data_IF_012228830381
#
_entry.id   IF_012228830381
#
_cell.length_a   1.000
_cell.length_b   1.000
_cell.length_c   1.000
_cell.angle_alpha   90.00
_cell.angle_beta   90.00
_cell.angle_gamma   90.00
#
_symmetry.space_group_name_H-M   'P 1'
#
loop_
_entity.id
_entity.type
_entity.pdbx_description
1 polymer ?
#
# COMPACT_ATOMS: atom_id res chain seq x y z
N UNK A 1 -46.48 -3.08 30.24
CA UNK A 1 -44.95 -3.61 30.62
C UNK A 1 -44.26 -4.66 30.20
N UNK A 2 -43.66 -5.17 29.17
CA UNK A 2 -43.52 -6.45 28.58
C UNK A 2 -41.94 -7.04 29.66
N UNK A 3 -41.66 -7.76 30.22
CA UNK A 3 -40.73 -8.47 30.34
C UNK A 3 -39.26 -9.04 29.61
N UNK A 4 -38.45 -8.83 29.88
CA UNK A 4 -36.91 -8.99 28.81
C UNK A 4 -36.83 -9.90 29.69
N UNK A 5 -36.53 -10.94 29.33
CA UNK A 5 -35.50 -11.82 30.06
C UNK A 5 -34.05 -11.82 29.26
N UNK A 6 -33.45 -11.75 30.65
CA UNK A 6 -31.90 -11.85 30.45
C UNK A 6 -31.38 -13.47 29.89
N UNK A 7 -30.98 -13.44 28.62
CA UNK A 7 -30.40 -14.80 28.57
C UNK A 7 -29.40 -14.79 28.70
N UNK A 8 -28.14 -15.22 29.38
CA UNK A 8 -26.47 -15.47 29.93
C UNK A 8 -26.34 -15.83 28.02
N UNK A 9 -25.31 -14.64 27.44
CA UNK A 9 -24.56 -15.16 26.74
C UNK A 9 -23.14 -15.89 27.02
N UNK A 10 -23.12 -16.62 26.63
CA UNK A 10 -21.40 -17.28 27.20
C UNK A 10 -20.61 -16.43 26.25
N UNK A 11 -19.70 -15.19 26.91
CA UNK A 11 -18.69 -14.90 26.14
C UNK A 11 -17.39 -15.94 26.34
N UNK A 12 -16.95 -16.69 25.58
CA UNK A 12 -16.23 -17.52 25.43
C UNK A 12 -14.83 -16.93 25.85
N UNK A 13 -14.00 -17.02 27.11
CA UNK A 13 -13.06 -15.86 27.62
C UNK A 13 -12.16 -16.15 27.09
N UNK A 14 -11.42 -15.07 27.37
CA UNK A 14 -10.04 -14.81 26.83
C UNK A 14 -8.91 -15.84 26.69
N UNK A 15 -8.21 -16.11 25.84
CA UNK A 15 -7.44 -16.75 25.40
C UNK A 15 -5.98 -16.77 26.87
N UNK A 16 -6.35 -18.35 26.92
CA UNK A 16 -4.79 -18.53 28.63
C UNK A 16 -3.67 -18.36 27.94
N UNK A 17 -2.75 -17.66 28.72
CA UNK A 17 -1.45 -17.55 28.20
C UNK A 17 -0.69 -18.84 28.03
N UNK A 18 -0.55 -19.25 26.78
CA UNK A 18 0.57 -20.35 26.39
C UNK A 18 1.52 -20.42 26.86
N UNK A 19 2.12 -21.10 27.23
CA UNK A 19 3.59 -21.24 27.43
C UNK A 19 4.07 -21.38 25.97
N UNK A 20 5.57 -19.91 25.42
CA UNK A 20 6.71 -20.11 24.19
C UNK A 20 7.13 -21.64 24.49
N UNK A 21 6.81 -22.44 23.44
CA UNK A 21 7.53 -23.22 22.75
C UNK A 21 7.49 -22.54 21.40
N UNK A 22 8.96 -22.62 20.74
CA UNK A 22 9.55 -22.07 19.72
C UNK A 22 8.93 -22.29 18.85
N UNK A 23 7.84 -21.50 18.25
CA UNK A 23 7.18 -21.62 16.95
C UNK A 23 7.65 -21.24 15.88
N UNK A 24 7.97 -22.01 14.99
CA UNK A 24 8.99 -21.47 13.99
C UNK A 24 7.85 -20.73 13.07
N UNK A 25 7.93 -19.83 13.42
CA UNK A 25 6.88 -18.56 11.78
C UNK A 25 6.92 -19.49 11.10
N UNK A 26 5.82 -20.00 10.15
CA UNK A 26 5.64 -20.36 9.42
C UNK A 26 4.37 -19.18 8.52
N UNK A 27 5.26 -18.17 8.39
CA UNK A 27 4.47 -16.72 7.69
C UNK A 27 3.29 -17.35 6.90
N UNK A 28 1.97 -17.30 7.21
CA UNK A 28 0.90 -17.77 6.21
C UNK A 28 0.72 -17.19 4.91
N UNK A 29 1.34 -17.74 4.04
CA UNK A 29 1.28 -18.24 2.69
C UNK A 29 0.74 -19.23 2.08
N UNK A 30 -0.80 -19.43 2.56
CA UNK A 30 -1.35 -20.77 1.32
C UNK A 30 -0.46 -22.30 1.69
N UNK A 31 -1.53 -22.65 2.87
CA UNK A 31 -1.62 -23.65 2.60
C UNK A 31 -2.80 -24.68 1.75
N UNK A 32 -2.88 -25.46 1.57
CA UNK A 32 -3.92 -26.36 0.57
C UNK A 32 -4.31 -26.13 -0.91
N UNK A 33 -3.90 -26.37 -1.86
CA UNK A 33 -4.51 -25.80 -3.11
C UNK A 33 -6.15 -26.33 -3.31
N UNK A 34 -6.62 -25.10 -2.85
CA UNK A 34 -8.67 -24.90 -3.24
C UNK A 34 -8.74 -23.75 -3.33
N UNK A 35 -8.63 -23.21 -4.70
CA UNK A 35 -8.96 -21.92 -5.30
C UNK A 35 -8.79 -20.59 -4.67
N UNK A 36 -7.19 -20.13 -4.91
CA UNK A 36 -6.55 -19.10 -4.42
C UNK A 36 -7.78 -17.86 -5.03
N UNK A 37 -8.07 -17.43 -3.47
CA UNK A 37 -9.06 -15.59 -3.62
C UNK A 37 -8.28 -15.15 -4.29
N UNK A 38 -9.50 -14.21 -5.46
CA UNK A 38 -8.65 -13.35 -6.59
C UNK A 38 -8.44 -12.47 -5.27
N UNK A 39 -7.27 -11.65 -5.32
CA UNK A 39 -6.36 -10.59 -5.53
C UNK A 39 -7.42 -9.13 -5.20
N UNK A 40 -7.66 -8.59 -3.98
CA UNK A 40 -8.21 -7.69 -3.62
C UNK A 40 -8.13 -6.65 -4.65
N UNK A 41 -8.71 -6.25 -5.33
CA UNK A 41 -8.87 -5.08 -6.12
C UNK A 41 -9.83 -3.54 -6.04
N UNK A 42 -8.88 -2.86 -5.50
CA UNK A 42 -9.63 -1.04 -5.23
C UNK A 42 -10.69 -0.79 -6.02
N UNK A 43 -11.49 -0.17 -5.80
CA UNK A 43 -12.62 0.31 -7.02
C UNK A 43 -11.90 1.24 -7.60
N UNK A 44 -12.55 1.50 -8.89
CA UNK A 44 -11.95 2.90 -9.85
C UNK A 44 -12.31 4.55 -8.67
N UNK A 45 -11.44 5.24 -8.83
CA UNK A 45 -11.41 5.88 -7.77
C UNK A 45 -10.81 6.44 -6.31
N UNK A 46 -10.36 4.62 -5.85
CA UNK A 46 -10.15 4.71 -4.57
C UNK A 46 -8.45 4.87 -4.25
N UNK A 47 -8.20 5.02 -5.31
CA UNK A 47 -6.57 4.81 -5.36
C UNK A 47 -6.04 6.52 -6.10
N UNK A 48 -7.18 6.83 -6.75
CA UNK A 48 -6.97 8.06 -7.04
C UNK A 48 -6.69 9.15 -6.13
N UNK A 49 -7.85 9.02 -5.33
CA UNK A 49 -8.18 10.09 -4.16
C UNK A 49 -7.37 9.76 -3.20
N UNK A 50 -6.66 8.80 -3.33
CA UNK A 50 -5.57 8.49 -1.90
C UNK A 50 -3.98 9.02 -2.56
N UNK A 51 -4.05 8.67 -3.84
CA UNK A 51 -2.60 9.75 -4.79
C UNK A 51 -3.06 11.59 -4.48
N UNK A 52 -4.21 12.08 -5.02
CA UNK A 52 -4.18 13.17 -4.39
C UNK A 52 -3.63 13.79 -3.09
N UNK A 53 -4.13 12.98 -2.35
CA UNK A 53 -4.16 13.37 -1.02
C UNK A 53 -2.42 13.38 -0.29
N UNK A 54 -2.42 12.27 -1.14
CA UNK A 54 -0.81 12.02 -0.47
C UNK A 54 0.23 13.03 -1.58
N UNK A 55 -0.10 13.38 -2.30
CA UNK A 55 1.06 14.30 -3.21
C UNK A 55 0.02 15.77 -2.79
N UNK A 56 -0.62 16.25 -1.95
CA UNK A 56 -0.99 17.49 -1.59
C UNK A 56 -0.37 17.78 -0.62
N UNK A 57 0.28 16.27 0.45
CA UNK A 57 0.81 16.82 1.98
C UNK A 57 2.11 16.40 2.06
N UNK A 58 2.83 15.41 0.80
CA UNK A 58 3.78 15.61 0.65
C UNK A 58 4.52 16.59 -0.58
N UNK A 59 5.55 16.90 -0.56
CA UNK A 59 6.20 17.74 -1.76
C UNK A 59 7.43 17.23 -2.29
N UNK A 60 7.47 16.02 -2.16
CA UNK A 60 8.46 14.87 -2.97
C UNK A 60 8.00 15.22 -4.59
N UNK A 61 9.31 15.27 -5.54
CA UNK A 61 9.13 16.07 -6.82
C UNK A 61 8.82 14.39 -7.58
N UNK A 62 7.46 14.40 -7.92
CA UNK A 62 6.62 14.04 -8.85
C UNK A 62 7.34 13.38 -10.01
N UNK A 63 8.44 13.79 -10.44
CA UNK A 63 9.76 13.08 -11.43
C UNK A 63 11.06 12.82 -11.30
N UNK A 64 11.52 12.27 -11.44
CA UNK A 64 12.94 11.78 -10.51
C UNK A 64 13.55 12.91 -11.41
N UNK A 65 14.65 13.18 -10.29
CA UNK A 65 15.76 14.11 -10.38
C UNK A 65 16.19 14.48 -11.92
N UNK A 66 17.08 13.13 -12.35
CA UNK A 66 18.17 12.72 -13.45
C UNK A 66 17.59 13.11 -14.66
N UNK A 67 16.67 12.82 -15.37
CA UNK A 67 15.99 12.97 -16.51
C UNK A 67 15.67 14.37 -16.87
N UNK A 68 15.33 15.05 -15.79
CA UNK A 68 15.11 16.78 -16.32
C UNK A 68 16.43 17.33 -15.30
N UNK A 69 17.27 16.75 -14.93
CA UNK A 69 18.35 17.83 -15.25
C UNK A 69 18.91 17.58 -16.48
N UNK A 70 19.44 16.49 -17.58
CA UNK A 70 19.63 16.62 -18.57
C UNK A 70 19.00 17.33 -19.42
N UNK A 71 17.62 17.13 -19.30
CA UNK A 71 16.86 18.40 -19.88
C UNK A 71 16.84 19.61 -19.92
N UNK A 72 16.91 20.26 -18.46
CA UNK A 72 17.41 21.35 -18.25
C UNK A 72 18.44 21.81 -18.31
N UNK A 73 19.99 21.14 -18.31
CA UNK A 73 21.21 21.80 -18.81
C UNK A 73 21.29 21.65 -19.84
N UNK A 74 20.76 20.90 -21.20
CA UNK A 74 20.43 20.90 -22.74
C UNK A 74 20.27 22.30 -23.02
N UNK A 75 18.72 22.58 -22.02
CA UNK A 75 18.23 23.83 -22.56
C UNK A 75 19.02 25.25 -22.10
N UNK A 76 19.18 24.90 -21.25
CA UNK A 76 20.15 25.81 -20.50
C UNK A 76 21.95 26.44 -21.55
N UNK A 77 22.44 25.33 -21.45
CA UNK A 77 23.34 25.28 -22.33
C UNK A 77 23.73 25.25 -23.44
N UNK A 78 22.78 24.63 -24.37
CA UNK A 78 22.42 24.44 -25.35
C UNK A 78 21.22 24.75 -26.50
N UNK A 79 20.73 25.99 -26.41
CA UNK A 79 19.46 26.44 -26.60
C UNK A 79 19.01 26.49 -27.76
N UNK A 80 20.42 26.09 -29.09
CA UNK A 80 19.27 26.05 -30.29
C UNK A 80 20.69 25.23 -30.75
N UNK A 81 19.55 24.31 -31.44
CA UNK A 81 20.38 23.06 -32.48
C UNK A 81 21.41 23.07 -32.91
N UNK A 82 22.96 23.36 -32.37
CA UNK A 82 23.71 22.99 -33.36
C UNK A 82 24.31 21.18 -32.97
N UNK A 83 24.31 21.17 -34.96
CA UNK A 83 24.69 20.00 -35.37
C UNK A 83 26.01 19.41 -34.48
N UNK A 84 25.79 18.22 -33.89
CA UNK A 84 27.26 18.40 -33.06
C UNK A 84 27.49 17.09 -33.42
N UNK A 85 28.13 17.01 -34.74
CA UNK A 85 28.81 16.10 -35.65
C UNK A 85 29.16 17.05 -36.51
N UNK A 86 30.51 17.06 -36.68
CA UNK A 86 31.78 16.98 -37.87
C UNK A 86 32.99 16.29 -37.08
#
# INVERSE_FOLDING_TARGET
MARTKQTACKSTGGKAPRKQLATKAAHRSTSATSRVKKPHLYRPGTVTLREIHYYQKSTELLIQKLPFQIMSYNNIYFPFGINKYV
#
